data_IF_299475679599
#
_entry.id   IF_299475679599
#
_cell.length_a   1.000
_cell.length_b   1.000
_cell.length_c   1.000
_cell.angle_alpha   90.00
_cell.angle_beta   90.00
_cell.angle_gamma   90.00
#
_symmetry.space_group_name_H-M   'P 1'
#
loop_
_entity.id
_entity.type
_entity.pdbx_description
1 polymer ?
#
# COMPACT_ATOMS: atom_id res chain seq x y z
N UNK A 1 22.15 27.67 22.79
CA UNK A 1 20.36 27.99 22.84
C UNK A 1 20.14 27.03 22.16
N UNK A 2 19.71 25.65 22.93
CA UNK A 2 18.39 24.38 22.26
C UNK A 2 19.00 23.91 21.34
N UNK A 3 20.31 23.38 20.92
CA UNK A 3 20.57 22.12 20.04
C UNK A 3 19.27 21.07 20.56
N UNK A 4 18.09 20.92 19.54
CA UNK A 4 17.05 19.69 19.71
C UNK A 4 17.62 18.52 18.56
N UNK A 5 18.06 17.88 19.10
CA UNK A 5 18.62 16.46 18.34
C UNK A 5 17.22 15.87 18.03
N UNK A 6 16.56 16.02 16.87
CA UNK A 6 15.72 15.19 16.52
C UNK A 6 16.23 13.60 15.35
N UNK A 7 16.51 12.59 16.26
CA UNK A 7 16.56 11.23 15.95
C UNK A 7 15.83 11.07 14.71
N UNK A 8 15.73 11.37 13.67
CA UNK A 8 15.08 10.82 12.83
C UNK A 8 15.11 9.42 12.29
N UNK A 9 14.34 8.39 12.66
CA UNK A 9 14.21 6.71 12.61
C UNK A 9 14.00 6.92 11.44
N UNK A 10 15.32 6.08 11.28
CA UNK A 10 15.28 5.02 10.03
C UNK A 10 15.11 4.14 10.34
N UNK A 11 14.31 3.56 10.91
CA UNK A 11 13.71 2.47 11.92
C UNK A 11 12.22 3.05 11.55
N UNK A 12 11.20 2.16 10.50
CA UNK A 12 9.82 2.37 10.70
C UNK A 12 9.78 1.44 12.22
N UNK A 13 8.84 1.91 13.00
CA UNK A 13 8.31 1.43 14.55
C UNK A 13 7.96 0.04 13.75
N UNK A 14 8.63 -0.80 14.10
CA UNK A 14 8.33 -2.31 14.23
C UNK A 14 7.35 -2.98 14.65
N UNK A 15 6.57 -3.06 13.79
CA UNK A 15 4.93 -3.80 13.73
C UNK A 15 5.06 -5.08 14.40
N UNK A 16 4.58 -4.96 15.69
CA UNK A 16 4.72 -6.58 16.11
C UNK A 16 3.24 -7.05 16.30
N UNK A 17 2.60 -7.65 15.34
CA UNK A 17 1.13 -8.42 14.83
C UNK A 17 1.02 -9.58 16.00
N UNK A 18 2.11 -10.30 16.56
CA UNK A 18 1.70 -10.96 17.65
C UNK A 18 1.79 -9.95 19.38
N UNK A 19 2.06 -9.17 19.30
CA UNK A 19 1.61 -8.63 20.45
C UNK A 19 0.60 -8.13 21.21
N UNK A 20 -0.03 -8.79 22.28
CA UNK A 20 -1.73 -9.43 22.89
C UNK A 20 -2.30 -10.12 21.86
N UNK A 21 -2.42 -10.52 21.31
CA UNK A 21 -3.20 -11.65 20.19
C UNK A 21 -3.58 -12.60 21.33
N UNK A 22 -4.67 -13.06 21.37
CA UNK A 22 -5.19 -14.06 21.80
C UNK A 22 -5.52 -14.69 21.24
N UNK A 23 -5.80 -15.29 20.00
CA UNK A 23 -6.17 -16.16 19.07
C UNK A 23 -6.14 -15.82 17.72
N UNK A 24 -5.47 -16.68 16.94
CA UNK A 24 -5.52 -16.22 15.17
C UNK A 24 -5.75 -17.95 14.51
N UNK A 25 -6.29 -17.58 13.17
CA UNK A 25 -6.87 -18.35 11.71
C UNK A 25 -6.43 -18.17 10.89
N UNK A 26 -5.20 -18.66 10.50
CA UNK A 26 -4.77 -18.26 8.83
C UNK A 26 -5.32 -18.70 7.92
N UNK A 27 -5.53 -19.80 8.11
CA UNK A 27 -6.36 -20.66 6.99
C UNK A 27 -7.46 -19.94 6.15
N UNK A 28 -7.76 -20.24 4.80
CA UNK A 28 -8.75 -20.03 4.45
C UNK A 28 -9.89 -20.57 4.97
N UNK A 29 -11.34 -20.46 5.76
CA UNK A 29 -12.13 -20.99 6.12
C UNK A 29 -13.37 -20.84 5.27
N UNK A 30 -14.24 -21.58 4.68
CA UNK A 30 -15.36 -21.33 4.45
C UNK A 30 -16.22 -20.74 5.45
N UNK A 31 -17.72 -20.08 5.15
CA UNK A 31 -18.21 -19.30 5.90
C UNK A 31 -18.87 -20.25 6.72
N UNK A 32 -19.01 -21.55 6.34
CA UNK A 32 -20.36 -22.29 7.03
C UNK A 32 -19.88 -23.53 7.51
N UNK A 33 -18.61 -23.10 8.42
CA UNK A 33 -18.39 -24.13 9.51
C UNK A 33 -19.21 -24.62 9.92
N UNK A 34 -19.16 -26.22 10.34
CA UNK A 34 -19.78 -26.86 11.30
C UNK A 34 -19.42 -26.52 12.77
N UNK A 35 -18.58 -26.67 13.01
CA UNK A 35 -17.56 -26.02 14.43
C UNK A 35 -17.37 -24.93 14.90
N UNK A 36 -17.22 -24.40 16.34
CA UNK A 36 -16.76 -23.19 16.49
C UNK A 36 -15.75 -23.05 16.66
N UNK A 37 -14.71 -22.30 16.33
CA UNK A 37 -13.36 -21.76 16.30
C UNK A 37 -13.47 -21.05 18.05
N UNK A 38 -12.57 -22.15 18.99
CA UNK A 38 -12.63 -21.95 20.08
C UNK A 38 -11.60 -21.33 20.46
N UNK A 39 -11.68 -20.45 21.67
CA UNK A 39 -10.44 -19.82 22.37
C UNK A 39 -9.40 -20.77 22.78
N UNK A 40 -8.29 -20.31 23.40
CA UNK A 40 -7.16 -20.89 23.74
C UNK A 40 -7.82 -20.79 25.36
N UNK A 41 -7.76 -21.38 26.31
CA UNK A 41 -7.61 -21.90 27.54
C UNK A 41 -7.49 -20.56 28.38
N UNK A 42 -6.07 -20.29 27.94
CA UNK A 42 -5.56 -19.00 28.85
C UNK A 42 -6.29 -17.73 28.02
N UNK A 43 -7.29 -17.68 27.14
CA UNK A 43 -8.28 -16.41 27.24
C UNK A 43 -9.79 -16.40 28.33
N UNK A 44 -9.95 -17.64 29.04
CA UNK A 44 -10.66 -17.38 29.86
C UNK A 44 -10.63 -16.54 31.31
N UNK A 45 -11.49 -16.16 31.22
CA UNK A 45 -11.46 -14.83 32.53
C UNK A 45 -10.61 -13.46 32.27
N UNK A 46 -10.35 -13.24 30.79
CA UNK A 46 -9.82 -12.19 30.24
C UNK A 46 -10.85 -10.93 30.33
N UNK A 47 -10.58 -9.67 30.85
CA UNK A 47 -11.52 -8.51 30.80
C UNK A 47 -10.75 -7.71 29.78
N UNK A 48 -11.29 -7.60 28.70
CA UNK A 48 -11.43 -6.78 27.31
C UNK A 48 -11.44 -5.43 27.75
N UNK A 49 -10.78 -4.95 28.15
CA UNK A 49 -10.96 -3.23 28.33
C UNK A 49 -10.47 -2.46 27.33
N UNK A 50 -9.41 -2.68 26.10
CA UNK A 50 -9.20 -2.38 24.71
C UNK A 50 -9.30 -3.89 23.75
N UNK A 51 -9.53 -3.77 22.72
CA UNK A 51 -9.65 -5.24 22.28
C UNK A 51 -9.42 -4.73 20.54
N UNK A 52 -9.33 -6.00 19.88
CA UNK A 52 -9.57 -5.68 18.43
C UNK A 52 -9.65 -7.06 17.53
N UNK A 53 -10.63 -7.20 16.56
CA UNK A 53 -11.05 -7.82 15.45
C UNK A 53 -10.21 -7.61 14.26
N UNK A 54 -9.89 -8.79 13.81
CA UNK A 54 -9.31 -8.43 12.07
C UNK A 54 -9.26 -9.90 11.53
N UNK A 55 -10.20 -9.35 10.23
CA UNK A 55 -9.83 -11.01 9.19
C UNK A 55 -10.25 -10.15 7.96
N UNK A 56 -10.07 -11.15 6.93
CA UNK A 56 -10.29 -10.70 5.59
C UNK A 56 -11.69 -11.88 4.99
N UNK A 57 -12.63 -11.17 4.15
CA UNK A 57 -13.63 -11.84 3.52
C UNK A 57 -13.69 -11.75 2.43
N UNK A 58 -13.87 -12.84 1.67
CA UNK A 58 -14.53 -13.07 0.02
C UNK A 58 -15.71 -13.47 0.05
N UNK A 59 -16.90 -12.68 -0.58
CA UNK A 59 -18.18 -13.02 -0.98
C UNK A 59 -18.07 -13.57 -2.23
N UNK A 60 -19.11 -14.79 -2.71
CA UNK A 60 -19.31 -15.36 -4.23
C UNK A 60 -20.39 -13.98 -4.42
N UNK A 61 -21.25 -13.90 -4.31
CA UNK A 61 -22.29 -12.59 -4.25
C UNK A 61 -22.94 -12.06 -2.79
N UNK A 62 -23.18 -10.73 -2.79
CA UNK A 62 -24.29 -10.78 -1.57
C UNK A 62 -25.47 -11.47 -1.55
N UNK A 63 -25.83 -11.57 -0.26
CA UNK A 63 -27.24 -12.14 0.00
C UNK A 63 -28.78 -11.52 -0.96
N UNK A 64 -29.12 -12.38 -1.31
CA UNK A 64 -30.87 -11.53 -1.67
C UNK A 64 -32.00 -11.10 -0.62
N UNK A 65 -32.65 -10.21 -0.98
CA UNK A 65 -33.26 -10.21 -0.08
C UNK A 65 -33.48 -9.18 0.76
N UNK A 66 -34.39 -8.89 1.60
CA UNK A 66 -34.92 -7.68 2.37
C UNK A 66 -33.62 -7.65 4.35
N UNK A 67 -33.02 -9.35 4.97
CA UNK A 67 -32.68 -9.62 5.83
C UNK A 67 -30.56 -9.67 5.68
N UNK A 68 -30.15 -9.12 6.85
CA UNK A 68 -28.82 -9.20 7.18
C UNK A 68 -28.51 -10.22 7.18
N UNK A 69 -27.11 -10.96 6.78
CA UNK A 69 -26.84 -12.42 7.85
C UNK A 69 -25.41 -12.06 8.33
N UNK A 70 -25.59 -12.98 9.31
CA UNK A 70 -24.58 -12.97 10.34
C UNK A 70 -23.12 -13.91 9.22
N UNK A 71 -21.80 -13.66 9.23
CA UNK A 71 -20.82 -13.78 8.66
C UNK A 71 -20.04 -14.57 9.57
N UNK A 72 -19.51 -13.80 10.37
CA UNK A 72 -18.79 -13.60 11.89
C UNK A 72 -19.60 -13.41 13.19
N UNK A 73 -19.62 -14.10 14.46
CA UNK A 73 -20.16 -13.40 15.46
C UNK A 73 -19.17 -14.16 16.72
N UNK A 74 -18.82 -13.41 17.78
CA UNK A 74 -18.69 -14.04 18.74
C UNK A 74 -19.65 -14.54 20.08
N UNK A 75 -19.27 -15.31 20.57
CA UNK A 75 -20.18 -15.52 21.52
C UNK A 75 -18.95 -15.51 23.29
N UNK A 76 -19.70 -15.15 24.08
CA UNK A 76 -18.92 -15.23 25.38
C UNK A 76 -20.27 -15.85 26.60
N UNK A 77 -19.78 -16.88 27.03
CA UNK A 77 -20.99 -17.63 28.48
C UNK A 77 -21.00 -16.25 29.40
N UNK A 78 -21.98 -15.23 29.56
CA UNK A 78 -22.03 -14.25 30.62
C UNK A 78 -22.99 -12.96 29.70
N UNK A 79 -23.31 -13.27 27.95
CA UNK A 79 -23.98 -12.09 27.61
C UNK A 79 -23.29 -10.99 26.67
N UNK A 80 -21.86 -11.66 26.50
CA UNK A 80 -21.48 -10.50 25.41
C UNK A 80 -21.72 -11.42 24.64
N UNK A 81 -22.17 -10.43 23.42
CA UNK A 81 -22.16 -11.04 22.06
C UNK A 81 -21.99 -10.16 20.75
N UNK A 82 -20.89 -10.32 20.00
CA UNK A 82 -20.50 -9.82 18.73
C UNK A 82 -20.64 -10.04 17.32
N UNK A 83 -21.67 -9.76 16.75
CA UNK A 83 -21.94 -9.73 15.15
C UNK A 83 -21.77 -9.16 14.36
N UNK A 84 -21.01 -9.69 13.24
CA UNK A 84 -20.81 -9.28 12.06
C UNK A 84 -21.48 -9.65 11.01
N UNK A 85 -22.43 -9.12 10.01
CA UNK A 85 -23.70 -9.12 9.13
C UNK A 85 -23.16 -8.48 8.02
N UNK A 86 -23.79 -8.80 7.29
CA UNK A 86 -23.83 -8.31 5.47
C UNK A 86 -25.51 -8.26 5.17
N UNK A 87 -25.84 -7.51 4.37
CA UNK A 87 -26.65 -7.01 3.73
C UNK A 87 -27.35 -7.05 2.45
N UNK A 88 -27.82 -7.17 1.54
CA UNK A 88 -28.62 -7.10 0.51
C UNK A 88 -27.72 -5.79 -0.01
N UNK A 89 -27.97 -4.60 0.09
CA UNK A 89 -27.23 -3.25 -0.17
C UNK A 89 -26.40 -2.53 0.71
N UNK A 90 -25.95 -3.40 1.64
CA UNK A 90 -24.84 -3.12 2.81
C UNK A 90 -23.78 -3.64 3.02
N UNK A 91 -22.64 -2.58 3.16
CA UNK A 91 -21.17 -3.62 3.51
C UNK A 91 -21.38 -4.39 5.01
N UNK A 92 -20.53 -4.03 5.66
CA UNK A 92 -20.43 -4.71 7.12
C UNK A 92 -21.16 -4.02 8.51
N UNK A 93 -22.18 -4.58 8.77
CA UNK A 93 -23.00 -3.76 9.36
C UNK A 93 -22.35 -4.98 11.24
N UNK A 94 -22.23 -4.41 12.38
CA UNK A 94 -21.69 -4.71 13.05
C UNK A 94 -22.59 -4.53 14.73
N UNK A 95 -23.42 -5.69 15.55
CA UNK A 95 -24.10 -5.38 15.85
C UNK A 95 -23.39 -6.13 17.70
N UNK A 96 -23.54 -5.56 18.62
CA UNK A 96 -23.03 -5.45 19.73
C UNK A 96 -23.94 -5.22 20.98
N UNK A 97 -24.22 -6.84 21.80
CA UNK A 97 -24.81 -6.56 23.05
C UNK A 97 -24.77 -5.44 24.44
N UNK A 98 -23.67 -5.12 24.23
CA UNK A 98 -23.11 -3.77 25.05
C UNK A 98 -23.48 -2.92 24.54
N UNK A 99 -24.14 -2.80 22.87
CA UNK A 99 -24.84 -1.31 22.77
C UNK A 99 -25.86 -2.14 21.79
N UNK A 100 -27.09 -2.66 22.30
CA UNK A 100 -27.93 -2.85 21.71
C UNK A 100 -28.92 -2.54 20.26
N UNK A 101 -28.90 -1.04 20.82
CA UNK A 101 -29.89 -0.16 20.18
C UNK A 101 -29.21 0.61 18.62
N UNK A 102 -27.79 0.70 18.83
CA UNK A 102 -26.58 1.05 17.88
C UNK A 102 -26.36 -0.35 16.89
N UNK A 103 -26.52 0.30 15.72
CA UNK A 103 -26.24 -1.05 14.84
C UNK A 103 -24.59 0.02 13.75
N UNK A 104 -23.91 -0.48 14.30
CA UNK A 104 -22.67 0.47 13.28
C UNK A 104 -22.34 0.03 12.00
N UNK A 105 -23.37 0.78 10.97
CA UNK A 105 -23.06 0.10 9.69
C UNK A 105 -21.92 0.43 8.92
N UNK A 106 -21.25 0.16 8.20
CA UNK A 106 -20.09 0.65 7.18
C UNK A 106 -21.13 0.92 5.82
N UNK A 107 -20.19 1.82 4.79
CA UNK A 107 -20.26 1.55 3.62
C UNK A 107 -20.35 0.39 3.09
N UNK A 108 -20.93 0.61 1.74
CA UNK A 108 -20.90 -0.81 0.74
C UNK A 108 -19.67 -1.32 0.50
N UNK A 109 -19.26 -2.25 0.77
CA UNK A 109 -18.09 -3.20 0.57
C UNK A 109 -17.98 -3.75 -0.79
N UNK A 110 -16.94 -3.50 -1.57
CA UNK A 110 -17.15 -5.03 -2.89
C UNK A 110 -16.28 -6.31 -2.67
N UNK A 111 -17.15 -7.00 -1.53
CA UNK A 111 -16.88 -8.50 -1.09
C UNK A 111 -16.91 -9.31 -2.30
N UNK A 112 -17.58 -8.95 -3.20
CA UNK A 112 -18.37 -9.97 -4.41
C UNK A 112 -16.60 -10.06 -5.15
N UNK A 113 -16.49 -11.12 -5.04
CA UNK A 113 -15.47 -11.47 -5.96
C UNK A 113 -14.20 -11.10 -5.11
N UNK A 114 -13.79 -10.46 -4.72
CA UNK A 114 -12.58 -9.36 -3.70
C UNK A 114 -12.63 -9.86 -2.56
N UNK A 115 -11.08 -10.21 -1.83
CA UNK A 115 -11.14 -10.12 -0.54
C UNK A 115 -10.89 -8.60 0.10
N UNK A 116 -11.89 -8.71 1.03
CA UNK A 116 -12.11 -6.91 1.71
C UNK A 116 -11.59 -7.40 3.18
N UNK A 117 -10.46 -6.52 3.77
CA UNK A 117 -9.89 -6.94 4.96
C UNK A 117 -10.81 -6.14 6.33
N UNK A 118 -11.12 -6.20 7.20
CA UNK A 118 -11.91 -5.59 8.23
C UNK A 118 -11.47 -5.59 9.38
N UNK A 119 -11.37 -4.75 10.06
CA UNK A 119 -10.76 -4.63 11.48
C UNK A 119 -11.88 -3.69 12.48
N UNK A 120 -12.10 -4.44 13.87
CA UNK A 120 -13.25 -3.76 14.43
C UNK A 120 -11.75 -3.71 15.43
N UNK A 121 -11.74 -2.03 16.19
CA UNK A 121 -10.57 -1.68 17.07
C UNK A 121 -11.70 -0.93 17.89
N UNK A 122 -11.65 -1.46 19.26
CA UNK A 122 -12.01 -1.11 20.49
C UNK A 122 -11.16 -0.42 21.30
N UNK A 123 -11.04 1.07 21.31
CA UNK A 123 -10.45 1.40 22.38
C UNK A 123 -10.97 2.37 23.36
N UNK A 124 -11.34 2.07 24.71
CA UNK A 124 -11.88 3.28 25.37
C UNK A 124 -11.13 4.42 26.16
N UNK A 125 -11.32 5.53 25.67
CA UNK A 125 -10.87 6.69 25.63
C UNK A 125 -12.11 7.55 26.14
N UNK A 126 -12.20 7.84 27.28
CA UNK A 126 -13.19 9.01 27.65
C UNK A 126 -12.88 10.53 27.06
N UNK A 127 -11.67 10.89 26.59
CA UNK A 127 -11.38 12.12 25.65
C UNK A 127 -11.59 12.28 24.21
N UNK A 128 -11.48 11.22 23.58
CA UNK A 128 -11.40 11.14 22.22
C UNK A 128 -12.01 9.50 21.69
N UNK A 129 -13.04 9.79 20.58
CA UNK A 129 -13.52 8.55 19.65
C UNK A 129 -12.38 7.82 18.79
N UNK A 130 -11.90 6.74 19.57
CA UNK A 130 -10.75 5.98 19.34
C UNK A 130 -11.17 4.74 18.77
N UNK A 131 -12.67 4.13 19.05
CA UNK A 131 -13.26 2.78 18.69
C UNK A 131 -13.84 3.13 17.01
N UNK A 132 -13.40 2.05 16.55
CA UNK A 132 -13.95 2.22 15.13
C UNK A 132 -13.93 0.92 14.38
N UNK A 133 -14.41 1.44 12.74
CA UNK A 133 -14.34 -0.04 11.77
C UNK A 133 -13.51 0.43 10.87
N UNK A 134 -12.41 -0.56 10.00
CA UNK A 134 -12.25 -0.34 8.94
C UNK A 134 -11.94 -0.98 7.84
N UNK A 135 -11.70 -0.93 6.94
CA UNK A 135 -11.90 -1.64 5.91
C UNK A 135 -10.97 -1.68 4.42
N UNK A 136 -9.99 -2.31 4.58
CA UNK A 136 -8.79 -2.41 3.95
C UNK A 136 -7.68 -1.56 4.36
N UNK A 137 -7.90 -1.28 5.63
CA UNK A 137 -6.83 -0.34 6.11
C UNK A 137 -7.39 1.20 6.51
N UNK A 138 -8.69 1.60 5.54
CA UNK A 138 -9.18 2.86 5.93
C UNK A 138 -10.03 3.13 6.62
N UNK A 139 -10.36 4.01 7.74
CA UNK A 139 -11.65 3.95 8.66
C UNK A 139 -12.84 4.90 7.74
N UNK A 140 -13.35 3.87 8.04
CA UNK A 140 -14.93 3.90 8.25
C UNK A 140 -15.66 4.75 8.92
N UNK A 141 -15.92 4.07 10.29
CA UNK A 141 -16.22 4.58 11.39
C UNK A 141 -15.84 4.95 12.63
N UNK A 142 -15.99 5.88 13.40
CA UNK A 142 -15.56 5.57 14.60
C UNK A 142 -16.58 6.52 15.91
N UNK A 143 -16.17 5.90 16.96
CA UNK A 143 -17.27 6.50 17.57
C UNK A 143 -16.55 6.50 19.11
N UNK A 144 -16.62 6.86 20.47
CA UNK A 144 -16.67 7.04 21.97
C UNK A 144 -17.18 5.76 22.40
N UNK A 145 -16.22 5.06 22.56
CA UNK A 145 -17.12 3.85 23.39
C UNK A 145 -16.70 3.87 24.85
N UNK A 146 -18.00 3.60 25.94
CA UNK A 146 -17.75 3.79 27.10
C UNK A 146 -16.67 2.94 27.93
N UNK A 147 -16.45 3.06 29.24
CA UNK A 147 -15.67 2.33 30.12
C UNK A 147 -16.25 1.61 30.51
N UNK A 148 -15.95 0.22 31.03
CA UNK A 148 -16.35 -1.01 31.04
C UNK A 148 -15.32 -2.58 30.10
N UNK A 149 -14.87 -3.44 30.69
CA UNK A 149 -14.68 -4.28 30.23
C UNK A 149 -15.46 -5.83 29.56
N UNK A 150 -14.94 -5.83 28.60
CA UNK A 150 -15.83 -7.18 28.29
C UNK A 150 -15.48 -8.67 29.13
N UNK A 151 -15.90 -9.43 29.81
CA UNK A 151 -15.23 -10.64 30.21
C UNK A 151 -15.20 -11.90 29.96
N UNK A 152 -14.53 -12.47 28.97
CA UNK A 152 -13.92 -13.42 28.34
C UNK A 152 -14.32 -14.28 29.16
N UNK A 153 -15.64 -15.50 28.43
CA UNK A 153 -15.56 -16.58 29.21
C UNK A 153 -16.88 -17.82 27.93
N UNK A 154 -15.54 -18.93 28.12
CA UNK A 154 -15.93 -20.32 27.60
C UNK A 154 -16.14 -20.00 26.03
N UNK A 155 -15.21 -18.74 25.49
CA UNK A 155 -15.65 -17.60 24.34
C UNK A 155 -15.35 -18.20 22.79
N UNK A 156 -16.29 -18.12 21.78
CA UNK A 156 -15.73 -18.60 20.52
C UNK A 156 -16.51 -18.10 19.37
N UNK A 157 -15.64 -18.15 18.65
CA UNK A 157 -15.74 -17.73 16.90
C UNK A 157 -16.68 -18.46 16.00
N UNK A 158 -17.61 -17.80 15.82
CA UNK A 158 -18.63 -18.57 14.79
C UNK A 158 -18.82 -18.20 13.65
N UNK A 159 -18.80 -19.15 12.47
CA UNK A 159 -19.13 -18.72 11.12
C UNK A 159 -20.72 -19.54 10.65
N UNK A 160 -21.22 -18.31 9.80
CA UNK A 160 -22.42 -18.49 9.70
C UNK A 160 -23.04 -19.36 8.30
N UNK A 161 -23.58 -20.71 9.04
CA UNK A 161 -24.35 -21.46 7.87
C UNK A 161 -24.88 -21.08 7.11
N UNK A 162 -25.79 -19.79 7.19
CA UNK A 162 -26.49 -19.21 6.09
C UNK A 162 -25.94 -18.38 5.22
N UNK A 163 -25.14 -18.25 4.97
CA UNK A 163 -24.10 -17.51 4.16
C UNK A 163 -23.28 -18.90 3.65
N UNK A 164 -24.30 -19.62 2.47
CA UNK A 164 -23.64 -20.94 2.10
C UNK A 164 -22.35 -20.60 0.90
N UNK A 165 -22.04 -19.42 0.78
CA UNK A 165 -20.86 -18.82 -0.55
C UNK A 165 -20.10 -17.28 -0.38
N UNK A 166 -19.38 -18.35 0.70
CA UNK A 166 -18.03 -17.12 0.93
C UNK A 166 -16.93 -17.75 1.79
N UNK A 167 -15.94 -17.10 1.89
CA UNK A 167 -14.87 -17.34 2.66
C UNK A 167 -14.12 -16.24 3.53
N UNK A 168 -13.54 -16.65 4.61
CA UNK A 168 -12.78 -15.84 6.05
C UNK A 168 -11.62 -16.36 5.81
N UNK A 169 -10.49 -15.30 6.12
CA UNK A 169 -9.04 -16.10 6.29
C UNK A 169 -8.39 -14.46 7.46
N UNK A 170 -7.56 -15.29 8.30
CA UNK A 170 -6.38 -14.11 8.82
C UNK A 170 -7.43 -13.64 9.77
N UNK A 171 -8.30 -14.31 10.42
CA UNK A 171 -9.07 -13.69 11.94
C UNK A 171 -7.87 -13.68 12.74
N UNK A 172 -8.22 -12.81 13.65
CA UNK A 172 -7.07 -12.62 14.80
C UNK A 172 -8.53 -11.58 15.91
N UNK A 173 -7.19 -12.00 16.97
CA UNK A 173 -8.38 -11.75 18.38
C UNK A 173 -7.34 -11.05 19.22
N UNK A 174 -7.55 -9.52 20.13
CA UNK A 174 -6.55 -8.85 20.48
C UNK A 174 -7.23 -8.56 21.82
N UNK A 175 -6.82 -8.56 22.68
CA UNK A 175 -6.89 -8.18 24.40
C UNK A 175 -6.41 -6.72 24.30
N UNK A 176 -6.13 -5.77 23.00
CA UNK A 176 -5.69 -4.22 23.38
C UNK A 176 -6.14 -3.94 22.07
N UNK A 177 -5.91 -2.88 21.88
CA UNK A 177 -6.58 -2.22 20.49
C UNK A 177 -4.87 -2.07 20.00
N UNK A 178 -5.48 -2.09 18.62
CA UNK A 178 -4.16 -1.55 17.78
C UNK A 178 -4.12 -0.33 17.00
N UNK A 179 -2.33 0.24 16.64
CA UNK A 179 -2.31 1.23 16.39
C UNK A 179 -2.41 1.09 14.89
N UNK A 180 -2.44 2.06 14.05
CA UNK A 180 -2.16 2.52 12.58
C UNK A 180 -1.63 1.26 11.54
N UNK A 181 -0.52 1.87 11.98
CA UNK A 181 0.52 0.99 11.33
C UNK A 181 0.10 -0.69 11.67
N UNK A 182 -0.25 -1.47 12.74
CA UNK A 182 -0.43 -2.94 12.84
C UNK A 182 -1.86 -2.62 11.74
N UNK A 183 -3.05 -1.83 11.95
CA UNK A 183 -3.98 -2.03 11.30
C UNK A 183 -4.01 -2.12 9.77
N UNK A 184 -3.12 -1.38 8.92
CA UNK A 184 -2.40 -1.11 8.04
C UNK A 184 -1.72 -2.28 7.20
N UNK A 185 -1.06 -3.04 8.45
CA UNK A 185 -0.19 -4.42 7.65
C UNK A 185 -1.21 -5.28 8.14
N UNK A 186 -2.03 -5.59 8.43
CA UNK A 186 -3.71 -6.60 8.76
C UNK A 186 -4.20 -6.65 7.68
N UNK A 187 -4.68 -5.25 6.55
CA UNK A 187 -5.16 -5.09 5.54
C UNK A 187 -3.91 -4.94 4.14
N UNK A 188 -3.07 -5.58 4.50
CA UNK A 188 -1.84 -5.55 3.47
C UNK A 188 -1.81 -7.58 3.55
N UNK A 189 -2.04 -7.79 4.79
CA UNK A 189 -2.02 -9.54 4.79
C UNK A 189 -3.33 -10.00 3.49
N UNK A 190 -1.84 -10.93 2.73
CA UNK A 190 -2.90 -11.41 1.23
C UNK A 190 -3.60 -12.75 2.34
N UNK A 191 -4.57 -13.06 1.65
CA UNK A 191 -5.46 -14.47 1.99
C UNK A 191 -4.71 -15.66 2.15
N UNK A 192 -4.61 -16.28 2.57
CA UNK A 192 -3.16 -17.69 2.58
C UNK A 192 -3.44 -18.72 1.86
N UNK A 193 -4.67 -19.00 1.17
CA UNK A 193 -4.75 -19.45 -0.13
C UNK A 193 -4.55 -19.45 -1.25
N UNK A 194 -4.45 -17.43 -1.43
CA UNK A 194 -3.99 -16.69 -2.25
C UNK A 194 -2.61 -17.33 -2.68
N UNK A 195 -1.55 -17.87 -2.72
CA UNK A 195 -0.30 -17.94 -3.28
C UNK A 195 -0.17 -17.38 -4.21
N UNK A 196 1.13 -15.89 -3.66
CA UNK A 196 0.87 -14.89 -4.51
C UNK A 196 1.79 -16.14 -5.56
N UNK A 197 1.46 -15.60 -7.05
CA UNK A 197 2.05 -16.78 -8.31
C UNK A 197 3.24 -16.56 -8.23
N UNK A 198 4.32 -17.04 -8.13
CA UNK A 198 5.83 -17.21 -7.67
C UNK A 198 6.09 -16.48 -8.25
N UNK A 199 6.76 -15.16 -7.98
CA UNK A 199 7.03 -14.20 -8.85
C UNK A 199 8.46 -14.45 -8.81
N UNK A 200 9.54 -14.70 -10.38
CA UNK A 200 10.67 -14.40 -10.67
C UNK A 200 11.36 -13.87 -10.19
N UNK A 201 12.76 -13.46 -9.67
CA UNK A 201 13.47 -12.21 -9.70
C UNK A 201 13.80 -11.99 -11.44
N UNK A 202 14.05 -10.78 -11.42
CA UNK A 202 14.53 -10.76 -13.23
C UNK A 202 16.09 -11.41 -12.96
N UNK A 203 16.44 -11.91 -13.85
CA UNK A 203 17.37 -12.56 -14.38
C UNK A 203 17.70 -12.44 -15.46
N UNK A 204 19.15 -11.35 -15.10
CA UNK A 204 19.96 -10.19 -16.48
C UNK A 204 19.29 -9.35 -17.66
N UNK A 205 18.11 -9.49 -17.20
CA UNK A 205 17.44 -8.37 -18.38
C UNK A 205 16.16 -8.26 -17.28
N UNK A 206 14.94 -7.14 -17.41
CA UNK A 206 13.83 -6.53 -16.84
C UNK A 206 12.49 -7.06 -18.00
N UNK A 207 12.65 -8.13 -17.91
CA UNK A 207 11.41 -9.01 -18.66
C UNK A 207 9.51 -9.20 -17.83
N UNK A 208 9.25 -8.12 -18.76
CA UNK A 208 7.94 -8.05 -18.36
C UNK A 208 6.79 -9.04 -17.95
N UNK A 209 6.16 -9.07 -17.31
CA UNK A 209 4.82 -9.95 -17.20
C UNK A 209 3.43 -9.16 -17.52
N UNK A 210 2.83 -10.39 -17.49
CA UNK A 210 1.38 -9.94 -18.01
C UNK A 210 0.43 -9.38 -16.53
N UNK A 211 -0.33 -8.41 -16.31
CA UNK A 211 -0.72 -7.77 -14.99
C UNK A 211 0.36 -7.31 -14.48
N UNK A 212 1.95 -6.98 -14.54
CA UNK A 212 2.84 -6.25 -13.93
C UNK A 212 2.60 -5.01 -13.70
N UNK A 213 2.57 -5.05 -11.77
CA UNK A 213 2.42 -3.42 -11.16
C UNK A 213 3.79 -2.99 -10.81
N UNK A 214 4.56 -2.07 -11.12
CA UNK A 214 5.74 -1.45 -11.00
C UNK A 214 6.26 -0.51 -10.50
N UNK A 215 6.22 -0.51 -9.01
CA UNK A 215 6.24 0.34 -8.22
C UNK A 215 7.62 1.24 -8.25
N UNK A 216 7.53 2.86 -8.12
CA UNK A 216 8.77 3.36 -8.60
C UNK A 216 9.14 4.09 -7.04
N UNK A 217 10.74 3.80 -7.00
CA UNK A 217 10.71 4.71 -5.95
C UNK A 217 12.22 5.81 -5.74
N UNK A 218 12.18 6.91 -5.75
CA UNK A 218 13.46 7.65 -5.63
C UNK A 218 13.10 8.94 -5.05
N UNK A 219 13.98 9.61 -5.52
CA UNK A 219 14.03 11.01 -5.28
C UNK A 219 13.43 12.01 -6.56
N UNK A 220 13.78 13.08 -6.42
CA UNK A 220 13.26 14.26 -7.55
C UNK A 220 12.83 13.76 -9.02
N UNK A 221 14.43 13.24 -9.27
CA UNK A 221 14.64 12.60 -10.37
C UNK A 221 13.54 11.51 -11.02
N UNK A 222 13.07 10.47 -10.16
CA UNK A 222 11.92 9.96 -10.31
C UNK A 222 10.72 10.61 -10.53
N UNK A 223 10.51 10.86 -9.50
CA UNK A 223 9.38 12.36 -9.74
C UNK A 223 9.17 12.62 -11.38
N UNK A 224 10.31 13.64 -11.78
CA UNK A 224 10.24 14.28 -12.95
C UNK A 224 10.19 12.82 -14.00
N UNK A 225 10.96 11.98 -13.75
CA UNK A 225 9.93 10.75 -15.18
C UNK A 225 8.57 10.16 -15.04
N UNK A 226 8.57 10.00 -13.78
CA UNK A 226 7.32 9.39 -13.60
C UNK A 226 5.97 10.64 -14.29
N UNK A 227 6.18 12.05 -13.66
CA UNK A 227 5.49 13.08 -14.23
C UNK A 227 5.28 13.27 -15.51
N UNK A 228 6.51 13.14 -16.80
CA UNK A 228 6.66 13.48 -17.35
C UNK A 228 6.04 12.00 -18.47
N UNK A 229 6.04 11.08 -18.08
CA UNK A 229 5.25 10.02 -18.69
C UNK A 229 5.89 8.71 -19.69
N UNK A 230 6.76 9.52 -20.27
CA UNK A 230 7.28 8.91 -21.86
C UNK A 230 7.44 7.53 -21.35
N UNK A 231 8.35 7.07 -20.35
CA UNK A 231 8.78 5.67 -19.56
C UNK A 231 7.33 5.16 -19.81
N UNK A 232 6.49 5.29 -19.26
CA UNK A 232 5.19 4.62 -19.21
C UNK A 232 4.57 4.41 -20.63
N UNK A 233 4.43 5.46 -21.12
CA UNK A 233 4.16 5.71 -22.48
C UNK A 233 5.11 4.24 -23.89
N UNK A 234 6.10 4.29 -23.46
CA UNK A 234 7.07 3.25 -23.82
C UNK A 234 6.84 1.84 -23.70
N UNK A 235 6.35 1.76 -21.89
CA UNK A 235 6.49 0.84 -21.85
C UNK A 235 4.98 -0.42 -22.33
N UNK A 236 4.00 0.49 -22.32
CA UNK A 236 2.65 0.07 -22.82
C UNK A 236 2.20 -0.14 -24.07
N UNK A 237 3.21 0.28 -25.43
CA UNK A 237 3.24 0.45 -26.66
C UNK A 237 4.16 -1.13 -26.85
N UNK A 238 5.23 -1.19 -26.19
CA UNK A 238 6.28 -2.02 -26.49
C UNK A 238 5.57 -3.21 -25.99
N UNK A 239 4.97 -3.49 -25.29
CA UNK A 239 4.13 -4.86 -24.84
C UNK A 239 2.66 -4.69 -24.56
N UNK A 240 1.55 -4.27 -25.99
CA UNK A 240 0.28 -4.67 -26.15
C UNK A 240 -0.29 -5.73 -25.38
N UNK A 241 -1.65 -5.93 -25.16
CA UNK A 241 -1.83 -6.59 -23.78
C UNK A 241 -1.21 -6.99 -22.86
N UNK A 242 -0.26 -6.28 -22.26
CA UNK A 242 0.29 -6.91 -20.94
C UNK A 242 -0.02 -6.30 -19.68
N UNK A 243 -1.20 -5.48 -19.69
CA UNK A 243 -1.94 -4.98 -18.89
C UNK A 243 -0.81 -4.14 -18.05
N UNK A 244 -0.24 -3.63 -18.24
CA UNK A 244 1.16 -3.39 -17.19
C UNK A 244 0.51 -1.73 -16.54
N UNK A 245 0.96 -1.48 -15.17
CA UNK A 245 0.35 -0.56 -14.36
C UNK A 245 1.65 0.18 -13.86
N UNK A 246 1.84 1.64 -13.65
CA UNK A 246 2.89 2.05 -13.17
C UNK A 246 2.98 2.71 -12.00
N UNK A 247 3.04 2.72 -11.11
CA UNK A 247 2.77 3.58 -9.77
C UNK A 247 3.69 4.26 -9.13
N UNK A 248 3.85 5.93 -9.17
CA UNK A 248 4.87 6.51 -8.87
C UNK A 248 4.52 6.41 -7.24
N UNK A 249 5.75 5.96 -6.30
CA UNK A 249 5.81 6.59 -4.94
C UNK A 249 7.22 6.72 -4.56
N UNK A 250 7.80 8.17 -5.51
CA UNK A 250 8.69 8.48 -5.32
C UNK A 250 7.98 9.67 -4.88
N UNK A 251 9.17 10.39 -4.11
CA UNK A 251 8.99 12.25 -3.58
C UNK A 251 10.13 12.47 -3.18
N UNK A 252 9.83 14.30 -3.99
CA UNK A 252 10.63 14.96 -3.82
C UNK A 252 11.96 15.06 -2.79
N UNK A 253 12.68 15.21 -2.96
CA UNK A 253 14.04 14.96 -1.79
C UNK A 253 14.13 13.95 -1.06
N UNK A 254 13.14 12.59 -1.37
CA UNK A 254 13.67 11.16 -0.73
C UNK A 254 15.11 10.90 -1.28
N UNK A 255 15.74 10.45 -0.26
CA UNK A 255 17.36 9.72 0.04
C UNK A 255 17.18 8.57 0.06
N UNK A 256 18.10 7.16 -0.29
CA UNK A 256 18.08 6.30 0.98
C UNK A 256 18.34 6.70 2.68
N UNK A 257 18.64 7.64 2.58
CA UNK A 257 18.73 8.02 3.99
C UNK A 257 17.51 8.44 4.78
N UNK A 258 16.43 9.29 3.93
CA UNK A 258 15.76 9.98 4.77
C UNK A 258 14.75 10.27 3.69
N UNK A 259 13.21 9.60 4.23
CA UNK A 259 12.24 9.59 3.60
C UNK A 259 10.98 10.11 3.99
N UNK A 260 10.80 11.36 4.48
CA UNK A 260 9.72 12.40 5.52
C UNK A 260 8.55 11.97 4.67
N UNK A 261 7.73 11.38 5.98
CA UNK A 261 6.18 10.96 5.61
C UNK A 261 4.89 11.49 6.56
N UNK A 262 4.05 11.87 6.01
CA UNK A 262 3.04 12.53 7.07
C UNK A 262 2.93 11.04 7.86
N UNK A 263 2.10 11.41 9.17
CA UNK A 263 1.55 11.25 10.37
C UNK A 263 1.02 9.68 10.00
N UNK A 264 1.16 8.63 10.40
CA UNK A 264 0.09 7.26 9.89
C UNK A 264 0.37 7.02 8.80
N UNK A 265 1.51 7.24 8.16
CA UNK A 265 1.49 7.34 6.25
C UNK A 265 1.44 5.77 5.79
N UNK A 266 2.18 4.72 7.59
CA UNK A 266 2.91 3.38 6.95
C UNK A 266 4.13 3.50 6.22
N UNK A 267 5.15 2.23 6.83
CA UNK A 267 6.43 1.77 6.48
C UNK A 267 6.34 1.60 4.87
N UNK A 268 7.64 1.57 4.56
CA UNK A 268 7.91 1.26 2.76
C UNK A 268 7.70 0.01 2.69
N UNK A 269 7.64 -0.92 3.72
CA UNK A 269 6.88 -2.06 2.68
C UNK A 269 5.35 -2.27 2.92
N UNK A 270 4.62 -1.90 3.49
CA UNK A 270 2.89 -0.77 3.42
C UNK A 270 2.42 -0.47 2.55
N UNK A 271 3.65 0.36 1.95
CA UNK A 271 3.74 1.50 1.14
C UNK A 271 3.23 0.46 -0.71
N UNK A 272 4.46 -0.67 -0.57
CA UNK A 272 4.16 -1.20 -1.96
C UNK A 272 3.36 -1.91 -1.65
N UNK A 273 3.12 -2.80 -1.08
CA UNK A 273 1.63 -3.84 -0.51
C UNK A 273 0.46 -3.04 -0.91
N UNK A 274 0.36 -2.14 -0.68
CA UNK A 274 -1.10 -1.37 -0.81
C UNK A 274 -1.48 -0.90 -2.16
N UNK A 275 0.01 -1.03 -3.20
CA UNK A 275 0.03 -0.83 -4.60
C UNK A 275 -0.17 -1.58 -5.43
N UNK A 276 -0.01 -2.98 -5.16
CA UNK A 276 -0.36 -4.27 -5.33
C UNK A 276 0.79 -4.82 -6.23
N UNK A 277 1.78 -4.00 -5.49
CA UNK A 277 3.47 -4.09 -6.99
C UNK A 277 3.65 -5.34 -6.85
N UNK A 278 4.22 -5.93 -8.17
CA UNK A 278 4.89 -7.22 -8.60
C UNK A 278 6.39 -6.78 -8.49
N UNK A 279 6.75 -5.80 -9.21
CA UNK A 279 8.09 -5.37 -9.16
C UNK A 279 8.24 -4.26 -8.54
N UNK A 280 9.55 -3.88 -7.76
CA UNK A 280 10.07 -2.28 -7.73
C UNK A 280 11.22 -1.92 -7.94
N UNK A 281 11.41 -0.73 -8.85
CA UNK A 281 12.29 0.29 -9.25
C UNK A 281 12.82 1.25 -7.93
N UNK A 282 14.04 1.39 -7.98
CA UNK A 282 14.84 1.95 -6.96
C UNK A 282 15.66 3.02 -7.98
N UNK A 283 15.54 4.07 -7.78
CA UNK A 283 15.95 5.06 -8.61
C UNK A 283 16.41 6.21 -7.13
N UNK A 284 17.73 6.12 -7.32
CA UNK A 284 18.72 6.87 -6.37
C UNK A 284 20.11 6.61 -6.17
N UNK A 285 21.19 7.65 -5.25
CA UNK A 285 22.19 7.59 -5.27
C UNK A 285 23.16 8.85 -6.21
N UNK A 286 22.24 9.41 -6.81
CA UNK A 286 22.84 10.79 -7.10
C UNK A 286 22.67 12.07 -6.45
N UNK A 287 21.32 12.04 -5.71
CA UNK A 287 21.05 12.96 -4.82
C UNK A 287 21.97 12.77 -3.29
N UNK A 288 22.50 11.67 -2.77
CA UNK A 288 23.56 10.78 -1.77
C UNK A 288 24.55 11.17 -2.32
N UNK A 289 25.09 11.18 -3.44
CA UNK A 289 26.70 11.31 -4.03
C UNK A 289 26.77 12.67 -3.67
N UNK A 290 25.69 13.58 -4.31
CA UNK A 290 25.88 15.09 -3.98
C UNK A 290 25.85 16.07 -2.63
N UNK A 291 25.33 15.21 -1.87
CA UNK A 291 24.89 15.66 -0.28
C UNK A 291 26.25 15.36 0.33
N UNK A 292 26.46 13.85 0.27
CA UNK A 292 28.12 13.82 1.16
C UNK A 292 29.26 13.13 0.66
N UNK A 293 29.23 13.58 -0.89
CA UNK A 293 30.83 13.09 -1.67
C UNK A 293 31.37 11.71 -1.39
N UNK A 294 32.38 11.57 -1.50
CA UNK A 294 33.02 10.22 -1.53
C UNK A 294 33.13 9.09 -0.21
N UNK A 295 33.19 10.41 0.89
CA UNK A 295 33.14 9.72 2.44
C UNK A 295 31.88 8.90 2.85
N UNK A 296 30.69 9.18 1.83
CA UNK A 296 28.87 8.99 2.28
C UNK A 296 29.20 7.85 1.90
N UNK A 297 30.02 6.76 1.02
CA UNK A 297 29.45 5.43 0.46
C UNK A 297 29.64 4.55 1.62
N UNK A 298 29.94 4.47 2.26
CA UNK A 298 29.80 3.77 3.79
C UNK A 298 28.51 3.97 4.42
N UNK A 299 28.23 4.91 4.53
CA UNK A 299 26.59 4.95 5.04
C UNK A 299 25.60 4.97 4.06
N UNK A 300 25.77 5.11 2.87
CA UNK A 300 24.91 5.63 1.53
C UNK A 300 24.85 3.35 1.48
N UNK A 301 25.59 2.68 1.33
CA UNK A 301 25.80 1.26 1.13
C UNK A 301 25.04 0.79 2.40
N UNK A 302 24.58 1.24 3.60
CA UNK A 302 24.22 0.83 5.37
C UNK A 302 23.04 1.06 4.78
N UNK A 303 22.23 1.84 4.36
CA UNK A 303 20.58 2.30 4.03
C UNK A 303 20.56 1.76 3.07
N UNK A 304 21.02 1.39 1.57
CA UNK A 304 20.63 0.97 0.73
C UNK A 304 20.20 -0.50 0.70
N UNK A 305 21.14 -1.36 1.87
CA UNK A 305 21.02 -2.50 1.85
C UNK A 305 19.84 -2.73 2.42
N UNK A 306 19.14 -1.84 3.72
CA UNK A 306 18.21 -2.09 4.67
C UNK A 306 17.06 -1.96 3.57
N UNK A 307 17.07 -0.47 2.86
CA UNK A 307 15.52 -0.28 1.74
C UNK A 307 15.71 -1.85 0.71
N UNK A 308 17.24 -2.01 0.57
CA UNK A 308 16.11 -3.49 -0.67
C UNK A 308 15.83 -4.69 0.12
N UNK A 309 16.61 -4.77 1.55
CA UNK A 309 15.61 -6.11 2.05
C UNK A 309 14.07 -5.90 2.33
N UNK A 310 14.00 -4.71 2.83
CA UNK A 310 12.21 -4.21 2.66
C UNK A 310 11.82 -4.46 1.55
N UNK A 311 11.94 -4.10 0.38
CA UNK A 311 11.60 -4.35 -0.67
C UNK A 311 11.29 -5.57 -0.87
N UNK A 312 12.31 -6.86 -0.71
CA UNK A 312 12.45 -7.80 -1.37
C UNK A 312 11.53 -9.02 -0.12
N UNK A 313 11.10 -7.87 0.99
CA UNK A 313 9.81 -8.68 1.94
C UNK A 313 8.77 -8.85 1.07
N UNK A 314 8.58 -7.96 -0.03
CA UNK A 314 7.18 -7.69 -0.84
C UNK A 314 7.34 -8.45 -2.22
N UNK A 315 8.15 -8.64 -2.79
CA UNK A 315 8.62 -9.34 -4.09
C UNK A 315 10.08 -9.34 -4.12
N UNK A 316 10.75 -10.45 -4.95
CA UNK A 316 11.83 -10.97 -5.45
C UNK A 316 12.23 -9.93 -6.47
N UNK A 317 11.10 -9.13 -7.52
CA UNK A 317 11.51 -8.44 -8.93
C UNK A 317 11.87 -6.90 -8.76
N UNK A 318 13.47 -6.91 -8.09
CA UNK A 318 13.77 -5.60 -7.61
C UNK A 318 14.90 -5.22 -9.00
N UNK A 319 15.10 -3.97 -9.26
CA UNK A 319 15.71 -3.56 -10.30
C UNK A 319 16.33 -2.10 -9.43
N UNK A 320 17.59 -2.33 -9.50
CA UNK A 320 18.32 -0.90 -9.15
C UNK A 320 18.64 -0.15 -10.56
N UNK A 321 18.93 0.96 -10.52
CA UNK A 321 18.80 2.56 -11.76
C UNK A 321 20.34 2.64 -11.54
N UNK A 322 21.42 2.48 -12.47
CA UNK A 322 22.29 3.59 -12.76
C UNK A 322 21.52 5.06 -12.10
N UNK A 323 22.46 5.87 -11.60
CA UNK A 323 22.20 7.02 -11.66
C UNK A 323 23.04 7.90 -12.34
N UNK A 324 21.82 8.45 -13.20
CA UNK A 324 22.43 9.74 -14.78
C UNK A 324 23.66 10.89 -14.07
N UNK A 325 24.45 10.80 -15.04
CA UNK A 325 25.55 11.65 -14.59
C UNK A 325 25.57 13.33 -14.86
N UNK A 326 26.21 13.77 -13.43
CA UNK A 326 25.67 15.57 -13.02
C UNK A 326 26.61 15.67 -14.79
N UNK A 327 25.76 17.13 -14.83
CA UNK A 327 25.85 18.08 -15.83
C UNK A 327 26.85 19.60 -15.37
N UNK A 328 27.05 20.35 -16.25
CA UNK A 328 27.83 21.57 -15.79
C UNK A 328 28.79 21.80 -14.95
N UNK A 329 28.72 22.43 -13.86
CA UNK A 329 29.84 22.66 -12.93
C UNK A 329 29.68 21.47 -12.09
N UNK A 330 28.69 20.78 -12.00
CA UNK A 330 28.49 19.24 -11.00
C UNK A 330 29.34 18.09 -11.22
N UNK A 331 29.57 17.92 -12.84
CA UNK A 331 30.51 17.20 -13.44
C UNK A 331 31.73 16.84 -12.81
N UNK A 332 31.91 17.26 -11.89
CA UNK A 332 33.50 17.30 -11.09
C UNK A 332 32.91 16.06 -10.21
N UNK A 333 31.62 15.61 -10.00
CA UNK A 333 31.04 15.01 -8.49
C UNK A 333 31.25 13.37 -9.76
N UNK A 334 30.96 13.29 -11.15
CA UNK A 334 30.79 12.23 -11.52
C UNK A 334 31.89 10.78 -11.17
N UNK A 335 33.03 11.45 -10.92
CA UNK A 335 34.27 10.56 -10.31
C UNK A 335 33.64 9.48 -9.23
N UNK A 336 33.15 10.37 -8.51
CA UNK A 336 32.63 9.85 -7.61
C UNK A 336 31.08 8.39 -7.63
N UNK A 337 30.29 9.58 -7.82
CA UNK A 337 29.14 8.79 -8.71
C UNK A 337 29.51 7.64 -8.98
N UNK A 338 30.04 7.14 -10.00
CA UNK A 338 30.72 5.80 -10.38
C UNK A 338 30.52 4.77 -9.58
N UNK A 339 31.51 5.45 -8.57
CA UNK A 339 31.81 4.74 -7.40
C UNK A 339 30.27 4.59 -6.33
N UNK A 340 29.53 5.06 -6.43
CA UNK A 340 27.97 5.03 -6.06
C UNK A 340 27.17 3.83 -6.86
N UNK A 341 27.54 4.19 -7.86
CA UNK A 341 26.80 2.92 -9.18
C UNK A 341 27.66 1.81 -8.59
N UNK A 342 28.64 1.97 -8.45
CA UNK A 342 29.44 0.35 -8.55
C UNK A 342 28.67 -0.17 -7.39
N UNK A 343 28.62 0.60 -5.89
CA UNK A 343 27.69 -0.32 -4.60
C UNK A 343 26.90 -0.61 -4.82
N UNK A 344 25.72 -0.21 -6.13
CA UNK A 344 24.61 -0.11 -5.88
C UNK A 344 24.42 -1.47 -7.25
N UNK A 345 25.57 -1.51 -8.05
CA UNK A 345 25.48 -3.08 -8.25
C UNK A 345 26.05 -4.17 -7.49
N UNK A 346 26.73 -4.24 -6.56
CA UNK A 346 27.35 -4.87 -5.57
C UNK A 346 25.90 -5.55 -4.42
N UNK A 347 25.53 -4.28 -4.35
CA UNK A 347 24.27 -4.66 -3.15
C UNK A 347 23.20 -5.08 -3.99
N UNK A 348 22.76 -4.86 -5.31
CA UNK A 348 21.57 -5.41 -6.02
C UNK A 348 21.82 -7.15 -5.84
N UNK A 349 23.46 -7.44 -6.64
CA UNK A 349 23.90 -8.96 -6.77
C UNK A 349 23.73 -9.28 -5.44
N UNK A 350 24.41 -8.76 -4.31
CA UNK A 350 23.99 -9.55 -3.39
C UNK A 350 22.58 -9.63 -2.46
N UNK A 351 22.02 -9.40 -3.02
CA UNK A 351 20.23 -9.39 -2.31
C UNK A 351 19.55 -9.89 -3.72
N UNK A 352 20.46 -10.37 -4.77
CA UNK A 352 19.51 -11.04 -5.92
C UNK A 352 18.96 -10.18 -6.73
N UNK A 353 18.58 -9.14 -6.77
CA UNK A 353 18.48 -7.84 -7.46
C UNK A 353 19.10 -7.53 -8.58
N UNK A 354 18.57 -7.18 -9.19
CA UNK A 354 19.32 -6.54 -10.96
C UNK A 354 19.32 -5.15 -11.05
N UNK A 355 20.76 -4.65 -11.26
CA UNK A 355 21.45 -3.44 -11.84
C UNK A 355 21.53 -3.51 -12.90
N UNK A 356 21.10 -2.27 -13.42
CA UNK A 356 20.35 -1.81 -14.63
C UNK A 356 21.30 -0.81 -15.01
N UNK A 357 22.36 -0.68 -15.88
CA UNK A 357 23.05 0.25 -16.43
C UNK A 357 22.38 1.17 -17.43
N UNK A 358 22.07 2.40 -17.59
CA UNK A 358 21.66 3.75 -18.37
C UNK A 358 21.80 3.24 -19.91
N UNK A 359 20.86 2.48 -20.59
CA UNK A 359 20.90 3.02 -21.85
C UNK A 359 20.46 3.93 -22.66
N UNK A 360 21.06 4.21 -24.15
CA UNK A 360 20.28 5.40 -24.53
C UNK A 360 21.89 6.88 -24.61
N UNK A 361 21.85 7.37 -25.71
CA UNK A 361 22.20 8.71 -25.12
C UNK A 361 21.91 10.15 -24.77
N UNK A 362 21.66 10.38 -23.72
CA UNK A 362 21.25 11.57 -22.62
C UNK A 362 22.12 12.63 -23.34
N UNK A 363 21.40 13.27 -24.00
CA UNK A 363 22.17 15.16 -24.46
C UNK A 363 21.92 15.94 -23.38
N UNK A 364 23.52 16.96 -23.55
CA UNK A 364 23.59 17.84 -23.27
C UNK A 364 22.14 18.73 -22.91
N UNK A 365 22.07 19.25 -21.80
CA UNK A 365 21.04 19.94 -21.27
C UNK A 365 20.12 19.19 -20.98
N UNK A 366 19.98 18.37 -20.73
CA UNK A 366 19.04 17.08 -19.51
C UNK A 366 18.75 17.50 -18.34
N UNK A 367 19.53 18.19 -17.53
CA UNK A 367 19.43 18.86 -16.54
C UNK A 367 19.29 20.47 -16.30
N UNK A 368 18.62 21.15 -15.68
CA UNK A 368 18.31 23.06 -15.59
C UNK A 368 19.80 23.09 -14.78
N UNK A 369 20.10 22.68 -13.33
CA UNK A 369 21.54 23.16 -13.00
C UNK A 369 22.14 22.31 -12.73
N UNK A 370 22.30 21.10 -13.05
CA UNK A 370 23.86 19.87 -13.21
C UNK A 370 22.92 19.17 -12.74
N UNK A 371 21.84 18.64 -12.04
CA UNK A 371 21.01 17.47 -11.50
C UNK A 371 19.66 17.67 -11.71
N UNK A 372 18.75 18.00 -11.64
CA UNK A 372 17.32 18.31 -11.32
C UNK A 372 16.97 18.12 -13.41
N UNK A 373 16.29 17.14 -13.77
CA UNK A 373 16.01 16.76 -14.92
C UNK A 373 15.14 18.38 -15.54
N UNK A 374 15.12 18.46 -17.25
CA UNK A 374 14.17 19.01 -17.48
C UNK A 374 13.34 18.10 -18.26
N UNK A 375 12.29 18.72 -18.47
CA UNK A 375 11.18 17.55 -19.24
C UNK A 375 11.80 17.00 -20.55
N UNK A 376 13.17 17.26 -21.44
CA UNK A 376 13.76 16.79 -22.36
C UNK A 376 14.95 15.59 -21.77
N UNK A 377 15.17 16.09 -20.38
CA UNK A 377 15.84 14.91 -19.96
C UNK A 377 15.34 13.68 -19.61
N UNK A 378 13.93 14.30 -18.74
CA UNK A 378 13.52 13.34 -18.31
C UNK A 378 12.45 11.98 -19.20
N UNK A 379 12.34 12.55 -20.47
CA UNK A 379 11.49 12.08 -21.52
C UNK A 379 13.31 11.39 -22.00
N UNK A 380 14.21 11.51 -22.02
CA UNK A 380 15.21 11.01 -23.09
C UNK A 380 15.64 9.54 -21.54
N UNK A 381 15.76 9.73 -20.74
CA UNK A 381 16.02 8.73 -19.58
C UNK A 381 14.76 7.53 -19.58
N UNK A 382 13.67 8.64 -19.59
CA UNK A 382 12.85 7.23 -19.43
C UNK A 382 12.81 6.33 -20.59
N UNK A 383 13.29 7.37 -22.03
CA UNK A 383 13.37 6.24 -23.43
C UNK A 383 14.38 5.25 -23.35
N UNK A 384 15.43 5.83 -22.49
CA UNK A 384 16.32 4.67 -22.00
C UNK A 384 16.30 3.49 -21.06
N UNK A 385 15.35 3.98 -19.91
CA UNK A 385 14.66 2.96 -19.30
C UNK A 385 13.87 2.15 -19.71
N UNK A 386 13.08 2.78 -20.38
CA UNK A 386 12.33 1.53 -21.74
C UNK A 386 12.80 0.47 -22.20
N UNK A 387 13.88 0.72 -22.83
CA UNK A 387 14.86 0.14 -23.40
C UNK A 387 15.18 -1.31 -22.82
N UNK A 388 15.00 -0.58 -21.24
CA UNK A 388 15.80 -1.73 -20.13
C UNK A 388 15.12 -3.07 -20.09
N UNK A 389 13.66 -3.29 -20.79
CA UNK A 389 12.51 -3.76 -20.77
C UNK A 389 12.86 -5.56 -21.40
N UNK A 390 13.50 -4.84 -22.36
CA UNK A 390 13.98 -6.17 -23.64
C UNK A 390 13.21 -5.91 -25.06
N UNK A 391 12.36 -4.50 -24.95
CA UNK A 391 11.44 -4.52 -25.82
C UNK A 391 12.11 -3.61 -27.03
N UNK A 392 11.33 -3.45 -27.97
CA UNK A 392 11.85 -2.14 -29.14
C UNK A 392 10.89 -0.91 -29.16
N UNK A 393 11.20 0.18 -28.17
CA UNK A 393 10.70 1.24 -27.96
C UNK A 393 10.28 2.12 -29.06
N UNK A 394 8.84 2.24 -29.99
CA UNK A 394 8.96 3.19 -31.19
C UNK A 394 8.79 4.47 -30.89
N UNK A 395 8.38 5.66 -31.48
CA UNK A 395 8.39 6.79 -30.87
C UNK A 395 6.97 7.10 -30.08
N UNK A 396 6.82 7.71 -28.80
CA UNK A 396 5.94 8.21 -27.98
C UNK A 396 4.72 8.78 -28.69
N UNK A 397 3.41 8.73 -28.24
CA UNK A 397 2.44 8.88 -29.13
C UNK A 397 2.30 9.84 -28.37
N UNK A 398 1.43 10.91 -28.07
CA UNK A 398 1.29 12.55 -27.40
C UNK A 398 -0.10 12.45 -26.64
N UNK A 399 -1.06 11.46 -27.32
CA UNK A 399 -2.49 11.24 -26.81
C UNK A 399 -2.15 10.39 -25.86
N UNK A 400 -1.37 9.07 -25.73
CA UNK A 400 -1.05 8.02 -24.70
C UNK A 400 -0.13 8.94 -23.53
N UNK A 401 0.90 9.94 -23.95
CA UNK A 401 1.23 10.66 -22.68
C UNK A 401 0.63 11.45 -22.20
N UNK A 402 -0.71 12.15 -23.00
CA UNK A 402 -1.71 13.17 -22.24
C UNK A 402 -2.53 12.34 -21.44
N UNK A 403 -3.22 11.06 -21.53
CA UNK A 403 -3.71 9.79 -20.82
C UNK A 403 -3.07 9.45 -19.75
N UNK A 404 -1.90 9.22 -19.44
CA UNK A 404 -1.05 8.82 -18.60
C UNK A 404 -0.74 9.76 -17.25
N UNK A 405 -0.63 11.15 -18.07
CA UNK A 405 -0.34 12.45 -17.31
C UNK A 405 -1.69 12.69 -16.13
N UNK A 406 -3.06 12.74 -16.96
CA UNK A 406 -4.20 12.36 -16.50
C UNK A 406 -4.45 11.07 -15.22
N UNK A 407 -4.21 10.09 -15.42
CA UNK A 407 -3.68 8.74 -14.79
C UNK A 407 -2.98 9.19 -13.25
N UNK A 408 -1.80 9.90 -13.70
CA UNK A 408 -0.50 10.19 -12.61
C UNK A 408 -1.62 11.11 -11.96
N UNK A 409 -2.13 11.77 -12.41
CA UNK A 409 -2.57 13.23 -11.52
C UNK A 409 -3.56 12.94 -10.43
N UNK A 410 -4.79 12.01 -10.82
CA UNK A 410 -5.51 10.79 -10.14
C UNK A 410 -4.67 9.97 -8.96
N UNK A 411 -3.53 9.22 -9.81
CA UNK A 411 -2.89 8.69 -8.61
C UNK A 411 -1.88 9.61 -7.35
N UNK A 412 -1.27 10.50 -7.98
CA UNK A 412 -1.10 11.87 -7.02
C UNK A 412 -1.80 12.22 -5.87
N UNK A 413 -2.98 12.57 -6.50
CA UNK A 413 -4.20 13.01 -5.24
C UNK A 413 -4.52 11.71 -4.64
N UNK A 414 -4.61 10.43 -5.21
CA UNK A 414 -5.25 9.65 -4.50
C UNK A 414 -3.57 8.77 -3.17
N UNK A 415 -2.77 9.24 -3.69
CA UNK A 415 -1.11 8.51 -2.90
C UNK A 415 -0.71 9.90 -1.90
N UNK A 416 -0.88 10.92 -2.22
CA UNK A 416 -0.75 11.93 -1.58
C UNK A 416 -2.13 12.60 -1.71
N UNK A 417 -2.81 12.92 -0.76
CA UNK A 417 -4.17 13.54 -0.92
C UNK A 417 -3.45 15.11 -0.22
N UNK A 418 -4.10 16.18 -0.21
CA UNK A 418 -3.52 18.20 0.08
C UNK A 418 -3.53 18.04 2.04
N UNK A 419 -4.77 17.25 2.57
CA UNK A 419 -5.19 17.31 4.02
C UNK A 419 -4.83 16.17 4.65
N UNK A 420 -3.89 15.42 4.34
CA UNK A 420 -3.41 14.29 5.21
C UNK A 420 -3.59 13.81 7.21
N UNK A 421 -3.38 15.43 7.38
CA UNK A 421 -3.93 15.75 9.15
C UNK A 421 -5.39 14.85 9.26
N UNK A 422 -6.23 15.44 7.71
CA UNK A 422 -7.54 15.13 7.99
C UNK A 422 -7.79 13.48 7.95
N UNK A 423 -6.83 13.16 7.22
CA UNK A 423 -6.99 11.67 6.62
C UNK A 423 -7.00 10.81 7.41
N UNK A 424 -5.41 10.86 7.60
CA UNK A 424 -5.25 9.77 8.23
C UNK A 424 -4.08 10.20 9.67
N UNK A 425 -3.64 11.59 10.16
CA UNK A 425 -2.92 11.93 10.78
C UNK A 425 -3.97 12.49 12.32
N UNK A 426 -3.49 13.85 12.84
CA UNK A 426 -4.03 13.72 14.47
C UNK A 426 -5.23 14.45 14.09
N UNK A 427 -5.87 14.84 13.02
CA UNK A 427 -7.40 15.35 12.85
C UNK A 427 -8.31 15.20 12.29
N UNK A 428 -7.90 13.80 12.48
CA UNK A 428 -9.04 12.79 12.34
C UNK A 428 -10.39 13.06 12.78
N UNK A 429 -10.90 13.49 14.00
CA UNK A 429 -11.43 13.91 15.24
C UNK A 429 -12.12 15.34 14.70
N UNK A 430 -11.62 15.91 14.19
CA UNK A 430 -12.47 17.44 14.19
C UNK A 430 -13.27 17.13 12.87
N UNK A 431 -14.59 17.93 13.09
CA UNK A 431 -15.72 18.21 12.49
C UNK A 431 -15.74 18.22 11.12
N UNK A 432 -14.35 18.98 10.20
CA UNK A 432 -14.29 19.34 9.21
C UNK A 432 -13.61 17.50 8.64
N UNK A 433 -12.86 16.89 9.35
CA UNK A 433 -12.93 15.37 8.93
C UNK A 433 -14.30 14.52 9.01
N UNK A 434 -15.19 15.30 9.54
CA UNK A 434 -16.56 14.28 9.62
C UNK A 434 -17.79 14.67 8.74
N UNK A 435 -18.75 13.69 8.24
CA UNK A 435 -20.12 14.16 7.46
C UNK A 435 -20.70 15.36 8.17
N UNK A 436 -21.22 16.16 7.81
CA UNK A 436 -22.24 17.04 8.22
C UNK A 436 -23.21 16.99 8.62
N UNK A 437 -23.86 15.55 8.17
CA UNK A 437 -25.51 15.55 8.48
C UNK A 437 -25.16 13.97 9.55
N UNK A 438 -24.45 12.99 9.29
CA UNK A 438 -23.78 12.01 10.57
C UNK A 438 -22.60 11.79 11.37
N UNK A 439 -22.02 12.94 12.06
CA UNK A 439 -20.60 12.99 12.46
C UNK A 439 -20.09 11.72 12.55
N UNK A 440 -20.92 10.74 13.25
CA UNK A 440 -19.92 9.40 13.29
C UNK A 440 -18.84 9.04 11.93
N UNK A 441 -19.89 9.62 10.49
CA UNK A 441 -18.46 9.20 9.88
C UNK A 441 -17.92 9.65 9.12
N UNK A 442 -16.41 9.26 8.48
CA UNK A 442 -15.59 10.15 7.86
C UNK A 442 -15.91 10.19 6.65
N UNK A 443 -15.89 11.51 5.58
CA UNK A 443 -16.24 11.61 4.71
C UNK A 443 -15.46 11.57 3.62
N UNK A 444 -13.95 12.37 4.20
CA UNK A 444 -12.27 12.44 4.13
C UNK A 444 -11.91 11.12 2.77
N UNK A 445 -11.86 10.10 3.95
CA UNK A 445 -11.61 8.64 3.29
C UNK A 445 -12.11 8.03 2.30
N UNK A 446 -13.67 8.43 2.32
CA UNK A 446 -14.31 7.58 0.91
C UNK A 446 -14.53 8.58 0.23
N UNK A 447 -14.02 10.04 -0.08
CA UNK A 447 -13.88 10.71 -1.22
C UNK A 447 -12.24 10.15 -1.95
N UNK A 448 -10.84 10.07 -0.75
CA UNK A 448 -10.22 9.12 -1.67
C UNK A 448 -10.21 8.14 -2.63
N UNK A 449 -10.75 6.84 -1.30
CA UNK A 449 -11.01 5.74 -2.41
C UNK A 449 -11.77 5.90 -3.71
N UNK A 450 -12.82 7.02 -3.82
CA UNK A 450 -13.14 7.67 -5.27
C UNK A 450 -12.41 7.61 -6.37
N UNK A 451 -10.87 7.61 -6.04
CA UNK A 451 -9.88 7.95 -7.19
C UNK A 451 -9.58 6.42 -7.56
N UNK A 452 -9.85 5.49 -6.96
CA UNK A 452 -9.42 4.14 -7.49
C UNK A 452 -10.12 3.70 -8.73
N UNK A 453 -10.80 3.88 -9.15
CA UNK A 453 -12.44 3.61 -10.18
C UNK A 453 -11.86 4.39 -11.46
N UNK A 454 -11.00 5.88 -10.84
CA UNK A 454 -11.13 6.96 -11.83
C UNK A 454 -9.54 6.16 -12.54
N UNK A 455 -8.86 5.98 -11.81
CA UNK A 455 -7.59 5.29 -12.10
C UNK A 455 -7.37 4.07 -12.88
N UNK A 456 -8.56 3.30 -12.20
CA UNK A 456 -8.78 2.09 -13.44
C UNK A 456 -9.22 2.27 -14.80
N UNK A 457 -10.04 3.19 -14.57
CA UNK A 457 -10.96 3.57 -16.12
C UNK A 457 -10.01 4.17 -16.91
N UNK A 458 -8.95 5.13 -16.29
CA UNK A 458 -7.77 6.03 -17.01
C UNK A 458 -6.79 4.72 -17.08
N UNK A 459 -6.82 3.75 -17.12
CA UNK A 459 -5.71 2.53 -17.07
C UNK A 459 -6.46 1.80 -18.46
N UNK A 460 -7.97 1.36 -17.98
CA UNK A 460 -8.30 0.94 -19.45
C UNK A 460 -8.53 1.91 -20.53
N UNK A 461 -8.27 2.58 -20.55
CA UNK A 461 -8.03 3.64 -21.52
C UNK A 461 -6.97 4.20 -22.10
N UNK A 462 -5.53 3.69 -21.41
CA UNK A 462 -4.05 3.73 -22.23
C UNK A 462 -4.03 2.79 -22.76
N UNK A 463 -4.61 1.19 -22.17
CA UNK A 463 -4.43 0.22 -22.31
C UNK A 463 -4.92 -0.28 -23.47
N UNK A 464 -6.26 0.47 -23.90
CA UNK A 464 -6.73 0.50 -25.19
C UNK A 464 -6.36 1.15 -26.36
N UNK A 465 -5.96 2.28 -26.03
CA UNK A 465 -5.10 2.97 -27.16
C UNK A 465 -3.66 2.72 -27.56
N UNK A 466 -2.73 1.84 -26.45
CA UNK A 466 -1.88 1.04 -26.36
C UNK A 466 -2.18 0.26 -27.46
N UNK A 467 -3.05 -1.03 -27.34
CA UNK A 467 -3.36 -1.80 -28.09
C UNK A 467 -3.46 -1.61 -29.81
N UNK A 468 -4.39 -0.46 -29.54
CA UNK A 468 -4.14 0.41 -31.18
C UNK A 468 -3.32 1.10 -31.79
N UNK A 469 -2.67 1.26 -30.77
CA UNK A 469 -0.83 1.96 -31.40
C UNK A 469 -0.02 1.04 -31.72
N UNK A 470 0.16 -0.04 -30.58
CA UNK A 470 1.17 -1.23 -30.88
C UNK A 470 1.11 -2.70 -31.86
N UNK A 471 -0.50 -2.13 -32.54
CA UNK A 471 -0.72 -3.44 -33.57
C UNK A 471 -1.47 -4.27 -33.11
N UNK A 472 -2.84 -4.96 -33.33
CA UNK A 472 -3.37 -6.11 -33.15
C UNK A 472 -2.63 -7.62 -32.79
N UNK A 473 -2.57 -8.09 -32.09
CA UNK A 473 -1.98 -9.26 -31.75
C UNK A 473 -2.62 -9.86 -33.24
N UNK A 474 -1.83 -10.80 -33.93
CA UNK A 474 -2.44 -11.64 -35.15
C UNK A 474 -3.87 -12.65 -34.95
#
# INVERSE_FOLDING_TARGET
MLLCNAVAQVGGDVVDLNQGLIAKWDEVMPLDLNHPLALPKSADGIMLENFAVAFAIKLDAFPGGDHVKDVLWLESKGGAQMHFDVGSQRGIVLRCAWKPDDWLAMPAMNAAGRWEHVTLNVKRDPRQAQSGLWLNGVEQLSWKEPLGGIEVREAAFLLSGTMSKGQITNLRFYNRALNRPEILELAAMPPMAGLKPKLVPFSGSMKLMTEEVIAVLGGTEAEAVMEDGTMEALLMTQFPGSRVKVRNLAWEADTVFRQDRPMNFGGLKQQIERTGATAVMLMFGRQECFERGEDGIPEFRGALEKMVKVCAEVTPRLVLMEPLAFEGELSKHNATLKKYAAVMAEVAKAHGALFVAQKGEIKPGATRDGLNLTSAGAAQWGMGIAKMWDGDPKKTDGRLKALIGEKNTLWHRYWRPANWAFLHGDRTAQPSSRDHVDPTQRWFPGEVEQYKPLIEAKENEIWKLANELGGKLP
#
